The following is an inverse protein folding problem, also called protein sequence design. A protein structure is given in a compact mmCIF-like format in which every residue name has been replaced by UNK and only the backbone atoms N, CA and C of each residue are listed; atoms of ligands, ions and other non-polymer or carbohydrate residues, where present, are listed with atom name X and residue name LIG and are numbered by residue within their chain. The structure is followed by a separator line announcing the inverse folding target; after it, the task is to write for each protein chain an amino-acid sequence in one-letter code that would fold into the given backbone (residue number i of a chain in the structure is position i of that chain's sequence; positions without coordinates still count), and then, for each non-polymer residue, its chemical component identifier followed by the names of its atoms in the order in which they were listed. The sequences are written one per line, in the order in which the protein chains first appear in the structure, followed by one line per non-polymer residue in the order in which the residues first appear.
data_IF_259106656165
#
_entry.id   IF_259106656165
#
_cell.length_a   1.000
_cell.length_b   1.000
_cell.length_c   1.000
_cell.angle_alpha   90.00
_cell.angle_beta   90.00
_cell.angle_gamma   90.00
#
_symmetry.space_group_name_H-M   'P 1'
#
loop_
_entity.id
_entity.type
_entity.pdbx_description
1 polymer ?
#
# COMPACT_ATOMS: atom_id res chain seq x y z
N UNK A 1 5.96 34.18 15.23
CA UNK A 1 6.10 33.59 15.91
C UNK A 1 5.49 31.90 15.90
N UNK A 2 4.13 32.34 16.35
CA UNK A 2 3.41 31.21 16.39
C UNK A 2 3.11 30.76 14.69
N UNK A 3 2.99 31.59 14.47
CA UNK A 3 2.64 31.37 12.37
C UNK A 3 4.06 31.13 12.10
N UNK A 4 5.45 31.79 12.61
CA UNK A 4 6.47 31.13 11.81
C UNK A 4 6.73 29.91 12.01
N UNK A 5 6.39 29.55 13.13
CA UNK A 5 6.84 27.81 13.35
C UNK A 5 5.80 27.43 12.86
N UNK A 6 4.54 27.46 13.09
CA UNK A 6 3.60 26.69 11.85
C UNK A 6 3.87 26.31 10.68
N UNK A 7 4.02 27.46 9.49
CA UNK A 7 4.46 27.58 8.67
C UNK A 7 6.24 26.82 8.47
N UNK A 8 6.88 26.40 9.62
CA UNK A 8 8.25 25.82 8.96
C UNK A 8 7.86 24.40 9.81
N UNK A 9 6.78 23.90 10.42
CA UNK A 9 6.06 22.72 10.62
C UNK A 9 5.32 22.23 9.21
N UNK A 10 4.27 22.91 8.70
CA UNK A 10 4.00 22.62 7.62
C UNK A 10 5.57 22.44 6.34
N UNK A 11 6.63 23.09 6.13
CA UNK A 11 7.81 22.85 5.35
C UNK A 11 8.40 21.64 5.69
N UNK A 12 8.53 21.19 6.86
CA UNK A 12 9.00 20.04 7.37
C UNK A 12 8.14 18.79 6.70
N UNK A 13 6.77 18.83 6.85
CA UNK A 13 5.72 17.80 6.38
C UNK A 13 5.86 17.77 4.90
N UNK A 14 5.81 18.67 4.48
CA UNK A 14 5.90 18.45 2.88
C UNK A 14 7.20 17.77 2.56
N UNK A 15 8.16 18.02 2.75
CA UNK A 15 9.84 17.30 2.88
C UNK A 15 9.23 15.55 3.11
N UNK A 16 8.61 15.38 3.98
CA UNK A 16 8.60 14.07 3.93
C UNK A 16 7.03 13.32 3.86
N UNK A 17 6.81 14.09 2.33
CA UNK A 17 5.57 13.25 1.52
C UNK A 17 5.71 12.51 1.13
N UNK A 18 5.64 10.81 1.27
CA UNK A 18 5.64 9.40 0.58
C UNK A 18 5.99 10.00 -0.92
N UNK A 19 4.91 10.57 -1.36
CA UNK A 19 4.87 11.10 -2.61
C UNK A 19 5.88 11.65 -3.48
N UNK A 20 6.56 12.87 -2.74
CA UNK A 20 7.65 13.49 -3.01
C UNK A 20 9.13 12.47 -3.06
N UNK A 21 9.03 11.52 -1.98
CA UNK A 21 10.27 10.76 -1.49
C UNK A 21 10.02 9.62 -2.50
N UNK A 22 8.90 9.20 -2.69
CA UNK A 22 8.53 8.10 -3.38
C UNK A 22 8.82 7.80 -4.85
N UNK A 23 8.84 9.53 -5.62
CA UNK A 23 9.07 9.76 -6.59
C UNK A 23 10.82 10.16 -6.88
N UNK A 24 11.66 10.81 -6.11
CA UNK A 24 12.80 11.41 -5.91
C UNK A 24 13.77 10.12 -5.97
N UNK A 25 13.26 9.22 -5.53
CA UNK A 25 14.13 8.11 -5.00
C UNK A 25 13.56 6.80 -6.15
N UNK A 26 12.67 7.13 -6.76
CA UNK A 26 11.88 5.92 -7.89
C UNK A 26 12.12 4.74 -7.15
N UNK A 27 10.61 4.39 -6.02
CA UNK A 27 10.10 4.02 -5.45
C UNK A 27 8.86 2.47 -6.24
N UNK A 28 8.20 4.01 -6.38
CA UNK A 28 6.75 3.85 -7.31
C UNK A 28 6.67 5.38 -8.44
N UNK A 29 5.68 4.82 -9.29
CA UNK A 29 5.44 5.81 -9.98
C UNK A 29 3.15 6.15 -10.27
N UNK A 30 2.82 6.41 -11.10
CA UNK A 30 1.45 6.56 -11.62
C UNK A 30 1.11 6.73 -12.70
N UNK A 31 0.59 6.32 -13.88
CA UNK A 31 0.56 6.63 -15.08
C UNK A 31 -1.32 6.23 -15.24
N UNK A 32 -1.61 7.14 -16.04
CA UNK A 32 -3.18 7.33 -16.26
C UNK A 32 -3.66 6.63 -17.23
N UNK A 33 -2.78 5.93 -18.06
CA UNK A 33 -3.00 4.73 -18.86
C UNK A 33 -3.11 3.40 -17.74
N UNK A 34 -2.55 3.45 -17.08
CA UNK A 34 -2.88 2.18 -15.99
C UNK A 34 -3.92 2.15 -15.10
N UNK A 35 -4.31 3.35 -14.40
CA UNK A 35 -5.01 3.86 -14.19
C UNK A 35 -5.16 4.46 -12.70
N UNK A 36 -6.47 5.48 -12.07
CA UNK A 36 -6.08 5.99 -10.95
C UNK A 36 -6.04 4.85 -9.97
N UNK A 37 -5.05 5.41 -8.42
CA UNK A 37 -4.93 4.65 -7.10
C UNK A 37 -4.28 2.91 -7.73
N UNK A 38 -3.41 2.82 -8.99
CA UNK A 38 -3.03 1.96 -9.38
C UNK A 38 -1.49 1.87 -9.08
N UNK A 39 -0.64 1.69 -8.01
CA UNK A 39 0.93 2.25 -8.25
C UNK A 39 1.64 1.19 -8.99
N UNK A 40 2.73 1.76 -9.78
CA UNK A 40 3.32 0.65 -10.20
C UNK A 40 4.33 0.90 -9.62
N UNK A 41 5.04 -0.27 -8.82
CA UNK A 41 6.39 -0.38 -8.11
C UNK A 41 7.34 -0.83 -8.50
N UNK A 42 8.80 0.32 -8.90
CA UNK A 42 9.87 0.37 -9.49
C UNK A 42 10.76 -0.60 -8.75
N UNK A 43 11.79 -0.68 -9.09
CA UNK A 43 12.81 -1.89 -8.85
C UNK A 43 12.62 -1.32 -7.46
N UNK A 44 12.89 -0.59 -7.10
CA UNK A 44 13.72 0.10 -5.47
C UNK A 44 12.87 -0.39 -4.63
N UNK A 45 11.06 0.26 -5.05
CA UNK A 45 10.00 -0.42 -4.49
C UNK A 45 9.70 -1.56 -4.31
N UNK A 46 10.08 -2.42 -5.59
CA UNK A 46 9.50 -3.91 -5.43
C UNK A 46 10.94 -4.76 -4.77
N UNK A 47 12.14 -4.31 -4.01
CA UNK A 47 13.10 -4.38 -3.34
C UNK A 47 12.63 -3.98 -2.10
N UNK A 48 12.09 -3.16 -1.45
CA UNK A 48 11.17 -3.17 -0.56
C UNK A 48 10.18 -4.11 0.20
N UNK A 49 8.91 -4.37 -1.41
CA UNK A 49 8.30 -4.92 -0.50
C UNK A 49 8.54 -6.62 -0.53
N UNK A 50 9.50 -6.62 -1.31
CA UNK A 50 10.32 -8.32 -1.36
C UNK A 50 10.81 -8.63 0.34
N UNK A 51 11.32 -7.76 0.80
CA UNK A 51 11.64 -7.27 2.38
C UNK A 51 11.04 -7.62 3.43
N UNK A 52 9.99 -6.44 3.00
CA UNK A 52 8.94 -6.43 3.99
C UNK A 52 8.40 -8.06 3.98
N UNK A 53 7.86 -8.46 2.72
CA UNK A 53 7.10 -9.46 2.50
C UNK A 53 7.75 -10.91 3.19
N UNK A 54 8.83 -11.03 3.25
CA UNK A 54 9.92 -11.79 3.49
C UNK A 54 9.97 -11.74 5.14
N UNK A 55 9.72 -10.82 5.49
CA UNK A 55 10.02 -10.69 7.06
C UNK A 55 8.48 -11.10 7.99
N UNK A 56 7.57 -10.83 6.79
CA UNK A 56 6.13 -11.35 7.32
C UNK A 56 6.00 -12.53 7.02
N UNK A 57 6.89 -13.72 6.50
CA UNK A 57 6.97 -15.02 6.17
C UNK A 57 7.57 -15.48 7.21
N UNK A 58 9.01 -14.81 7.92
CA UNK A 58 9.25 -15.63 8.81
C UNK A 58 8.78 -15.40 10.61
N UNK A 59 8.21 -14.20 10.41
CA UNK A 59 7.54 -14.38 11.62
C UNK A 59 6.13 -14.96 11.40
N UNK A 60 5.43 -15.46 10.32
CA UNK A 60 4.07 -16.44 10.29
C UNK A 60 4.51 -17.51 10.71
N UNK A 61 5.86 -18.12 10.14
CA UNK A 61 6.46 -19.51 10.25
C UNK A 61 6.63 -19.36 11.56
N UNK A 62 7.43 -18.67 12.83
CA UNK A 62 7.58 -18.65 14.02
C UNK A 62 6.23 -18.43 14.73
N UNK A 63 5.00 -18.27 14.52
CA UNK A 63 3.68 -18.59 15.35
C UNK A 63 2.85 -19.55 14.98
N UNK A 64 3.61 -20.47 13.66
CA UNK A 64 2.82 -21.51 13.41
C UNK A 64 1.57 -21.32 12.55
N UNK A 65 1.50 -20.38 11.58
CA UNK A 65 0.83 -19.85 10.64
C UNK A 65 0.92 -20.62 9.42
N UNK A 66 0.06 -21.28 9.01
CA UNK A 66 -0.24 -21.71 7.30
C UNK A 66 -0.48 -20.94 6.22
N UNK A 67 0.20 -20.68 5.65
CA UNK A 67 -0.16 -20.17 4.47
C UNK A 67 -0.46 -20.70 3.12
N UNK A 68 -1.58 -19.84 2.68
CA UNK A 68 -2.40 -20.23 1.77
C UNK A 68 -2.54 -19.46 0.22
N UNK A 69 -2.73 -20.31 -0.94
CA UNK A 69 -2.72 -18.97 -1.81
C UNK A 69 -4.76 -19.22 -2.51
N UNK A 70 -5.42 -18.16 -2.56
CA UNK A 70 -6.38 -17.55 -2.80
C UNK A 70 -6.37 -16.79 -4.27
N UNK A 71 -7.56 -17.52 -4.91
CA UNK A 71 -7.85 -16.40 -6.25
C UNK A 71 -8.41 -15.50 -6.16
N UNK A 72 -8.01 -14.64 -6.83
CA UNK A 72 -8.13 -12.64 -5.94
C UNK A 72 -10.01 -12.10 -6.77
N UNK A 73 -11.02 -13.15 -7.44
CA UNK A 73 -12.15 -12.82 -8.03
C UNK A 73 -13.01 -14.21 -7.47
N UNK A 74 -14.19 -14.12 -7.12
CA UNK A 74 -14.99 -15.07 -6.74
C UNK A 74 -16.11 -14.90 -7.23
N UNK A 75 -17.18 -15.51 -7.13
CA UNK A 75 -18.51 -15.59 -7.30
C UNK A 75 -19.66 -14.76 -6.51
N UNK A 76 -20.44 -14.16 -7.02
CA UNK A 76 -20.80 -12.74 -6.17
C UNK A 76 -22.12 -14.13 -4.76
N UNK A 77 -21.93 -14.75 -5.30
CA UNK A 77 -23.03 -15.68 -4.28
C UNK A 77 -21.69 -15.43 -2.59
N UNK A 78 -20.37 -15.95 -3.10
CA UNK A 78 -19.47 -15.45 -2.07
C UNK A 78 -19.67 -14.87 -0.78
N UNK A 79 -19.52 -13.49 -2.01
CA UNK A 79 -19.68 -11.86 -1.68
C UNK A 79 -21.01 -11.79 -0.84
N UNK A 80 -22.23 -12.42 -0.69
CA UNK A 80 -23.41 -12.14 -0.22
C UNK A 80 -23.08 -13.16 0.96
N UNK A 81 -22.61 -14.92 0.62
CA UNK A 81 -22.75 -15.62 1.78
C UNK A 81 -21.65 -14.97 2.90
N UNK A 82 -20.72 -14.14 2.78
CA UNK A 82 -20.15 -13.13 3.85
C UNK A 82 -20.35 -12.06 4.73
N UNK A 83 -21.75 -11.32 3.53
CA UNK A 83 -22.81 -10.48 3.84
C UNK A 83 -21.60 -8.73 3.54
N UNK A 84 -20.49 -9.33 2.88
CA UNK A 84 -19.84 -8.09 1.89
C UNK A 84 -20.84 -7.30 1.20
N UNK A 85 -21.26 -7.98 0.30
CA UNK A 85 -22.02 -7.55 -1.11
C UNK A 85 -23.04 -6.30 -0.50
N UNK A 86 -23.85 -6.32 0.41
CA UNK A 86 -24.81 -5.17 1.01
C UNK A 86 -23.86 -4.05 1.41
N UNK A 87 -23.21 -3.68 1.80
CA UNK A 87 -22.15 -2.57 2.10
C UNK A 87 -20.93 -2.46 1.64
N UNK A 88 -20.57 -3.17 0.16
CA UNK A 88 -19.76 -3.16 -0.84
C UNK A 88 -19.50 -2.66 -1.91
N UNK A 89 -20.94 -3.26 -2.35
CA UNK A 89 -21.40 -2.97 -4.05
C UNK A 89 -21.30 -1.42 -4.11
N UNK A 90 -21.13 -0.18 -3.79
CA UNK A 90 -21.23 0.81 -4.16
C UNK A 90 -19.60 1.60 -3.76
#
# INVERSE_FOLDING_TARGET
AELDAYLTMIEEAKKRDHRKIGKELSIFAFDDMVGPGLPLWLPNGGIMIEELERLAKEDEEAHGYHRVVTPHIAKEELYLTSGHLPYYAD
#
